data_IF_309928250813
#
_entry.id   IF_309928250813
#
_cell.length_a   1.000
_cell.length_b   1.000
_cell.length_c   1.000
_cell.angle_alpha   90.00
_cell.angle_beta   90.00
_cell.angle_gamma   90.00
#
_symmetry.space_group_name_H-M   'P 1'
#
loop_
_entity.id
_entity.type
_entity.pdbx_description
1 polymer ?
#
# COMPACT_ATOMS: atom_id res chain seq x y z
N UNK A 1 42.86 5.34 25.84
CA UNK A 1 41.52 4.64 25.63
C UNK A 1 41.61 3.67 24.14
N UNK A 2 42.53 3.01 23.20
CA UNK A 2 42.96 2.35 22.35
C UNK A 2 43.09 1.16 22.71
N UNK A 3 43.51 0.70 23.71
CA UNK A 3 43.46 -0.72 24.22
C UNK A 3 42.94 -2.07 24.62
N UNK A 4 41.39 -2.06 24.35
CA UNK A 4 40.26 -3.28 24.56
C UNK A 4 40.48 -3.69 22.96
N UNK A 5 40.38 -2.74 21.69
CA UNK A 5 40.14 -3.45 20.46
C UNK A 5 41.00 -4.70 19.99
N UNK A 6 42.41 -4.87 20.73
CA UNK A 6 43.76 -5.68 20.12
C UNK A 6 43.41 -7.25 20.60
N UNK A 7 42.41 -7.19 21.77
CA UNK A 7 42.37 -8.67 22.57
C UNK A 7 41.57 -9.65 21.48
N UNK A 8 40.77 -9.39 20.44
CA UNK A 8 39.98 -9.77 20.19
C UNK A 8 40.14 -11.06 18.52
N UNK A 9 41.20 -10.59 18.29
CA UNK A 9 41.90 -11.66 17.58
C UNK A 9 42.53 -12.87 17.39
N UNK A 10 41.59 -14.19 17.02
CA UNK A 10 42.42 -15.16 16.85
C UNK A 10 42.48 -16.12 18.43
N UNK A 11 41.29 -16.73 18.22
CA UNK A 11 40.50 -17.55 19.27
C UNK A 11 39.56 -18.04 18.40
N UNK A 12 40.63 -19.18 17.50
CA UNK A 12 39.82 -20.09 16.47
C UNK A 12 38.79 -20.93 17.02
N UNK A 13 37.58 -21.07 16.36
CA UNK A 13 36.32 -21.15 16.80
C UNK A 13 35.89 -22.44 15.61
N UNK A 14 36.98 -22.25 14.41
CA UNK A 14 36.07 -22.98 12.71
C UNK A 14 36.88 -24.37 12.91
N UNK A 15 37.45 -25.06 14.48
CA UNK A 15 38.04 -26.35 13.68
C UNK A 15 37.31 -27.24 15.19
N UNK A 16 35.72 -27.64 14.49
CA UNK A 16 35.49 -29.30 14.62
C UNK A 16 34.13 -29.30 14.56
N UNK A 17 34.15 -29.21 13.15
CA UNK A 17 32.73 -30.15 12.44
C UNK A 17 32.62 -31.16 13.57
N UNK A 18 31.64 -31.81 14.12
CA UNK A 18 31.53 -33.10 14.64
C UNK A 18 30.42 -32.99 14.37
N UNK A 19 29.55 -34.19 12.71
CA UNK A 19 28.38 -34.21 12.90
C UNK A 19 27.42 -34.77 13.43
N UNK A 20 27.44 -35.10 14.95
CA UNK A 20 26.76 -35.38 16.46
C UNK A 20 26.07 -34.46 16.86
N UNK A 21 25.85 -32.87 16.16
CA UNK A 21 25.41 -31.59 17.01
C UNK A 21 23.90 -31.75 16.07
N UNK A 22 23.74 -31.98 14.78
CA UNK A 22 22.47 -31.70 14.12
C UNK A 22 21.51 -32.17 14.53
N UNK A 23 20.83 -33.65 14.87
CA UNK A 23 20.37 -34.02 16.08
C UNK A 23 20.13 -33.26 17.23
N UNK A 24 20.64 -32.94 18.21
CA UNK A 24 20.41 -32.48 19.75
C UNK A 24 20.10 -30.56 19.40
N UNK A 25 20.25 -30.34 18.19
CA UNK A 25 20.19 -28.91 17.78
C UNK A 25 18.57 -28.49 17.13
N UNK A 26 17.80 -29.50 16.52
CA UNK A 26 16.79 -29.53 16.48
C UNK A 26 15.60 -29.70 17.81
N UNK A 27 15.86 -30.41 18.77
CA UNK A 27 15.02 -30.71 19.78
C UNK A 27 15.46 -29.75 20.92
N UNK A 28 16.81 -29.05 21.01
CA UNK A 28 16.98 -27.81 21.72
C UNK A 28 15.94 -26.58 21.49
N UNK A 29 16.16 -26.60 19.65
CA UNK A 29 15.42 -25.10 19.00
C UNK A 29 13.96 -25.75 18.63
N UNK A 30 12.96 -26.71 19.20
CA UNK A 30 12.07 -27.05 19.20
C UNK A 30 11.42 -27.01 20.46
N UNK A 31 11.97 -27.03 21.81
CA UNK A 31 12.13 -26.64 22.97
C UNK A 31 11.81 -25.16 23.78
N UNK A 32 13.07 -24.53 22.45
CA UNK A 32 13.14 -23.26 22.94
C UNK A 32 12.64 -22.10 22.06
N UNK A 33 11.73 -22.46 21.03
CA UNK A 33 11.10 -21.89 20.22
C UNK A 33 9.94 -21.72 20.54
N UNK A 34 8.91 -20.77 21.55
CA UNK A 34 8.04 -20.49 21.53
C UNK A 34 6.60 -20.74 20.76
N UNK A 35 5.91 -22.30 21.18
CA UNK A 35 5.16 -22.82 20.09
C UNK A 35 4.28 -21.23 19.45
N UNK A 36 4.37 -21.18 18.37
CA UNK A 36 3.77 -20.30 17.47
C UNK A 36 4.23 -18.23 18.33
N UNK A 37 5.20 -17.81 17.77
CA UNK A 37 5.22 -16.53 17.84
C UNK A 37 4.05 -15.68 16.70
N UNK A 38 3.02 -15.35 17.36
CA UNK A 38 1.77 -14.54 16.91
C UNK A 38 2.40 -12.96 16.90
N UNK A 39 1.68 -12.57 15.45
CA UNK A 39 1.26 -11.32 15.35
C UNK A 39 1.37 -10.02 16.43
N UNK A 40 1.47 -9.13 16.90
CA UNK A 40 1.00 -8.10 18.13
C UNK A 40 -0.51 -8.25 18.06
N UNK A 41 -0.98 -7.68 18.58
CA UNK A 41 -2.81 -7.17 18.73
C UNK A 41 -2.84 -6.02 17.82
N UNK A 42 -1.73 -5.37 18.21
CA UNK A 42 -1.58 -3.85 17.81
C UNK A 42 -1.27 -4.20 16.07
N UNK A 43 -0.13 -4.74 15.30
CA UNK A 43 -0.11 -4.86 14.26
C UNK A 43 -1.41 -5.48 13.64
N UNK A 44 -2.15 -6.74 14.17
CA UNK A 44 -3.46 -7.24 13.76
C UNK A 44 -4.82 -5.76 13.34
N UNK A 45 -4.69 -5.00 14.18
CA UNK A 45 -5.77 -4.10 14.39
C UNK A 45 -5.05 -3.09 13.70
N UNK A 46 -4.14 -2.78 13.14
CA UNK A 46 -3.32 -1.68 11.68
C UNK A 46 -3.89 -2.55 10.46
N UNK A 47 -3.70 -3.86 10.55
CA UNK A 47 -3.82 -4.62 9.21
C UNK A 47 -5.60 -4.14 9.31
N UNK A 48 -6.34 -4.82 9.87
CA UNK A 48 -7.75 -4.67 9.88
C UNK A 48 -8.36 -3.21 9.63
N UNK A 49 -8.23 -2.45 10.21
CA UNK A 49 -8.58 -1.29 9.97
C UNK A 49 -7.65 -0.36 8.72
N UNK A 50 -6.65 -0.75 8.69
CA UNK A 50 -6.26 -0.01 7.23
C UNK A 50 -6.40 -0.71 5.82
N UNK A 51 -6.95 -2.14 5.89
CA UNK A 51 -7.83 -3.20 5.28
C UNK A 51 -8.99 -2.37 4.39
N UNK A 52 -9.73 -2.69 5.98
CA UNK A 52 -11.24 -2.11 6.09
C UNK A 52 -11.18 -0.22 5.12
N UNK A 53 -10.50 0.57 5.69
CA UNK A 53 -10.44 1.51 5.60
C UNK A 53 -10.12 2.00 3.90
N UNK A 54 -8.77 1.26 3.68
CA UNK A 54 -8.66 0.99 1.97
C UNK A 54 -9.55 0.89 1.23
N UNK A 55 -10.36 -0.05 1.44
CA UNK A 55 -11.94 -0.93 0.73
C UNK A 55 -13.22 0.30 0.37
N UNK A 56 -12.94 1.05 1.74
CA UNK A 56 -14.04 1.93 1.75
C UNK A 56 -13.80 2.97 1.01
N UNK A 57 -12.26 3.77 1.20
CA UNK A 57 -11.98 4.89 0.35
C UNK A 57 -12.04 4.47 -0.96
N UNK A 58 -11.37 3.06 -1.73
CA UNK A 58 -11.17 2.74 -2.95
C UNK A 58 -13.14 2.50 -3.72
N UNK A 59 -13.73 2.14 -2.71
CA UNK A 59 -15.31 2.09 -3.04
C UNK A 59 -16.02 3.44 -3.33
N UNK A 60 -15.69 4.74 -2.34
CA UNK A 60 -16.01 5.76 -2.27
C UNK A 60 -15.65 6.34 -3.43
N UNK A 61 -14.95 6.14 -4.24
CA UNK A 61 -14.43 7.05 -5.44
C UNK A 61 -15.03 6.73 -6.85
N UNK A 62 -15.51 5.75 -6.72
CA UNK A 62 -15.62 4.95 -7.73
C UNK A 62 -17.67 5.21 -8.39
N UNK A 63 -18.33 5.46 -7.41
CA UNK A 63 -19.65 6.09 -7.58
C UNK A 63 -19.44 7.10 -8.73
N UNK A 64 -18.94 8.17 -8.18
CA UNK A 64 -18.24 9.31 -8.59
C UNK A 64 -17.56 9.29 -9.93
N UNK A 65 -16.73 8.03 -10.10
CA UNK A 65 -15.87 7.79 -11.47
C UNK A 65 -17.25 7.63 -12.10
N UNK A 66 -17.80 6.77 -11.72
CA UNK A 66 -18.67 6.35 -12.90
C UNK A 66 -19.45 7.02 -13.99
N UNK A 67 -20.30 7.79 -12.92
CA UNK A 67 -20.92 9.13 -13.13
C UNK A 67 -20.68 9.96 -13.93
N UNK A 68 -19.83 10.36 -13.40
CA UNK A 68 -18.92 11.36 -14.36
C UNK A 68 -18.35 10.71 -15.91
N UNK A 69 -17.93 9.16 -15.65
CA UNK A 69 -17.24 8.71 -16.80
C UNK A 69 -19.05 8.44 -17.93
N UNK A 70 -19.93 8.34 -17.30
CA UNK A 70 -21.27 7.93 -18.25
C UNK A 70 -21.80 9.38 -18.63
N UNK A 71 -22.10 10.12 -17.57
CA UNK A 71 -22.93 11.33 -17.61
C UNK A 71 -22.05 12.18 -18.58
N UNK A 72 -20.72 12.44 -18.24
CA UNK A 72 -19.55 13.30 -18.70
C UNK A 72 -19.71 15.22 -18.07
N UNK A 73 -20.72 14.94 -17.30
CA UNK A 73 -20.79 15.98 -16.65
C UNK A 73 -19.33 16.66 -15.40
N UNK A 74 -18.77 17.84 -16.12
CA UNK A 74 -17.61 17.98 -15.20
C UNK A 74 -17.79 19.38 -14.78
N UNK A 75 -18.80 19.87 -15.13
CA UNK A 75 -18.53 21.46 -14.61
C UNK A 75 -18.82 21.76 -13.09
N UNK A 76 -19.93 20.88 -12.23
CA UNK A 76 -19.52 20.65 -10.73
C UNK A 76 -17.97 20.23 -10.08
N UNK A 77 -17.46 20.17 -10.72
CA UNK A 77 -16.48 18.75 -10.03
C UNK A 77 -15.27 19.65 -10.16
N UNK A 78 -14.26 19.50 -8.80
CA UNK A 78 -12.89 20.57 -8.68
C UNK A 78 -12.09 19.73 -9.00
N UNK A 79 -11.50 20.89 -9.86
CA UNK A 79 -10.10 20.35 -10.91
C UNK A 79 -8.83 19.84 -10.01
N UNK A 80 -8.75 20.97 -9.09
CA UNK A 80 -7.72 20.93 -8.18
C UNK A 80 -7.81 19.71 -6.92
N UNK A 81 -9.35 19.45 -6.47
CA UNK A 81 -9.19 18.01 -5.76
C UNK A 81 -9.00 16.91 -6.33
N UNK A 82 -9.38 16.50 -7.45
CA UNK A 82 -9.12 15.30 -8.47
C UNK A 82 -7.52 15.25 -8.81
N UNK A 83 -6.83 16.55 -8.76
CA UNK A 83 -5.06 16.98 -8.78
C UNK A 83 -4.59 15.95 -7.85
N UNK A 84 -5.04 16.69 -6.93
CA UNK A 84 -4.28 16.74 -5.70
C UNK A 84 -4.55 15.23 -4.99
N UNK A 85 -5.68 14.73 -4.89
CA UNK A 85 -6.56 13.33 -4.97
C UNK A 85 -5.50 12.27 -5.34
N UNK A 86 -5.22 12.50 -6.92
CA UNK A 86 -4.32 11.60 -7.83
C UNK A 86 -3.18 11.58 -7.39
N UNK A 87 -2.62 13.00 -7.08
CA UNK A 87 -1.34 12.53 -6.41
C UNK A 87 -1.32 12.18 -5.46
N UNK A 88 -1.69 12.18 -4.22
CA UNK A 88 -1.74 12.00 -3.00
C UNK A 88 -1.99 10.35 -2.82
N UNK A 89 -2.93 9.47 -3.50
CA UNK A 89 -3.12 8.08 -3.52
C UNK A 89 -2.02 7.61 -4.52
N UNK A 90 -1.31 8.33 -5.23
CA UNK A 90 -0.17 7.67 -6.12
C UNK A 90 1.07 7.65 -4.83
N UNK A 91 1.43 8.96 -4.20
CA UNK A 91 1.96 8.56 -3.16
C UNK A 91 1.64 7.29 -2.73
N UNK A 92 0.73 7.36 -1.72
CA UNK A 92 0.45 6.34 -0.85
C UNK A 92 0.39 4.78 -1.70
N UNK A 93 0.34 5.07 -2.63
CA UNK A 93 0.41 3.40 -4.04
C UNK A 93 2.12 3.24 -3.69
N UNK A 94 3.02 4.28 -3.61
CA UNK A 94 4.81 4.26 -3.31
C UNK A 94 4.67 3.49 -2.33
N UNK A 95 4.24 4.07 -1.26
CA UNK A 95 4.23 4.17 0.51
C UNK A 95 3.71 2.14 0.64
N UNK A 96 2.61 2.21 -0.12
CA UNK A 96 2.13 0.52 0.19
C UNK A 96 2.91 -0.54 -0.45
N UNK A 97 3.73 -0.03 -1.69
CA UNK A 97 5.05 -0.98 -2.32
C UNK A 97 6.10 -0.94 -1.25
N UNK A 98 6.65 0.03 -1.14
CA UNK A 98 7.55 0.45 0.67
C UNK A 98 7.56 -0.91 1.42
N UNK A 99 6.14 -0.83 2.16
CA UNK A 99 5.39 -2.05 2.94
C UNK A 99 5.69 -2.87 2.27
N UNK A 100 5.35 -3.71 1.57
CA UNK A 100 5.78 -5.11 1.07
C UNK A 100 7.07 -5.44 0.46
N UNK A 101 7.99 -4.69 -0.04
CA UNK A 101 9.13 -4.46 -0.07
C UNK A 101 10.16 -4.59 1.34
N UNK A 102 9.89 -4.45 2.14
CA UNK A 102 10.68 -4.91 3.40
C UNK A 102 10.98 -5.82 3.77
N UNK A 103 11.98 -6.49 3.91
CA UNK A 103 12.57 -7.89 4.05
C UNK A 103 12.09 -8.31 5.78
N UNK A 104 11.08 -9.78 5.49
CA UNK A 104 10.89 -10.34 6.48
C UNK A 104 11.89 -10.72 7.64
N UNK A 105 13.23 -10.91 7.54
CA UNK A 105 14.64 -11.30 7.90
C UNK A 105 15.19 -9.93 8.32
N UNK A 106 14.23 -8.77 8.51
CA UNK A 106 15.06 -7.35 8.88
C UNK A 106 15.30 -7.22 10.82
N UNK A 107 15.61 -6.47 10.47
CA UNK A 107 16.12 -5.84 12.03
C UNK A 107 14.44 -5.76 13.16
N UNK A 108 13.53 -4.92 12.43
CA UNK A 108 12.69 -4.62 13.01
C UNK A 108 11.32 -5.83 13.20
N UNK A 109 11.99 -7.00 12.86
CA UNK A 109 10.97 -8.36 13.23
C UNK A 109 12.18 -8.66 13.80
N UNK A 110 12.84 -8.74 14.64
CA UNK A 110 13.99 -9.48 15.43
C UNK A 110 12.95 -9.75 17.12
N UNK A 111 12.90 -10.59 16.94
CA UNK A 111 12.21 -10.60 18.95
C UNK A 111 13.57 -11.79 19.67
N UNK A 112 13.60 -10.99 20.74
CA UNK A 112 14.32 -12.03 21.17
C UNK A 112 13.37 -12.65 22.66
N UNK A 113 13.56 -14.03 22.36
CA UNK A 113 12.97 -15.26 23.36
C UNK A 113 13.37 -15.35 24.22
N UNK A 114 14.63 -15.39 24.99
CA UNK A 114 15.18 -16.00 25.42
C UNK A 114 16.77 -15.81 25.67
N UNK A 115 18.31 -15.94 26.53
CA UNK A 115 19.42 -16.03 26.44
C UNK A 115 19.96 -15.27 25.31
N UNK A 116 19.29 -14.46 24.76
CA UNK A 116 20.22 -13.73 23.72
C UNK A 116 19.95 -13.75 22.44
N UNK A 117 19.30 -14.96 22.10
CA UNK A 117 18.68 -15.01 21.13
C UNK A 117 17.73 -14.87 20.36
N UNK A 118 17.82 -14.39 19.47
CA UNK A 118 16.59 -13.39 18.83
C UNK A 118 16.54 -14.45 17.54
N UNK A 119 15.03 -14.37 17.47
CA UNK A 119 14.24 -14.71 16.26
C UNK A 119 13.35 -13.79 15.42
N UNK A 120 12.88 -14.29 14.16
CA UNK A 120 12.33 -13.32 13.32
C UNK A 120 10.81 -13.79 13.14
N UNK A 121 10.20 -12.71 13.75
CA UNK A 121 8.45 -12.92 13.81
C UNK A 121 8.14 -12.37 12.15
N UNK A 122 7.97 -13.41 11.62
CA UNK A 122 7.42 -13.40 10.01
C UNK A 122 5.70 -13.10 10.72
N UNK A 123 5.00 -12.93 11.50
CA UNK A 123 3.69 -13.06 11.41
C UNK A 123 3.15 -12.01 11.76
N UNK A 124 4.61 -11.10 12.18
CA UNK A 124 4.41 -9.57 12.79
C UNK A 124 4.89 -8.71 11.30
N UNK A 125 5.46 -9.50 10.29
CA UNK A 125 5.57 -8.99 9.07
C UNK A 125 4.47 -8.74 8.15
N UNK A 126 3.47 -9.97 8.51
CA UNK A 126 2.67 -10.52 7.63
C UNK A 126 1.51 -9.42 7.67
N UNK A 127 1.10 -9.61 9.20
CA UNK A 127 0.12 -8.31 9.69
C UNK A 127 0.36 -7.25 9.34
N UNK A 128 1.45 -6.38 10.08
CA UNK A 128 2.12 -4.99 9.67
C UNK A 128 2.16 -4.34 8.85
N UNK A 129 2.96 -5.24 7.82
CA UNK A 129 3.55 -4.59 6.45
C UNK A 129 3.00 -5.42 5.14
N UNK A 130 2.90 -6.75 5.13
CA UNK A 130 2.58 -7.30 4.10
C UNK A 130 1.08 -7.24 3.60
N UNK A 131 -0.18 -7.59 4.45
CA UNK A 131 -1.26 -7.65 3.99
C UNK A 131 -1.57 -5.86 3.65
N UNK A 132 -1.38 -5.20 5.00
CA UNK A 132 -1.31 -3.58 4.67
C UNK A 132 -0.84 -3.30 2.90
N UNK A 133 0.29 -3.28 3.20
CA UNK A 133 0.84 -3.01 1.72
C UNK A 133 0.21 -3.61 0.41
N UNK A 134 -0.39 -4.74 0.64
CA UNK A 134 -1.18 -5.30 -0.59
C UNK A 134 -2.71 -3.96 -1.32
N UNK A 135 -3.23 -4.10 -0.20
CA UNK A 135 -4.73 -3.60 0.49
C UNK A 135 -3.79 -1.96 -0.16
N UNK A 136 -3.52 -1.59 0.14
CA UNK A 136 -3.04 -0.02 0.64
C UNK A 136 -2.66 0.55 -1.42
N UNK A 137 -1.93 -0.34 -1.90
CA UNK A 137 -1.47 -0.32 -3.10
C UNK A 137 -2.56 -0.45 -4.37
N UNK A 138 -3.05 -1.59 -3.54
CA UNK A 138 -4.50 -1.88 -4.92
C UNK A 138 -5.66 -1.09 -4.78
N UNK A 139 -5.83 -0.44 -3.37
CA UNK A 139 -6.86 0.65 -3.49
C UNK A 139 -6.27 2.15 -3.78
N UNK A 140 -5.26 2.64 -3.13
CA UNK A 140 -4.89 3.61 -3.56
C UNK A 140 -4.41 4.01 -5.43
N UNK A 141 -3.92 2.51 -5.96
CA UNK A 141 -3.83 2.74 -7.41
C UNK A 141 -5.09 2.87 -7.64
N UNK A 142 -6.26 1.84 -7.38
CA UNK A 142 -7.64 2.67 -7.96
C UNK A 142 -8.21 3.93 -7.69
N UNK A 143 -7.82 4.27 -6.25
CA UNK A 143 -8.13 6.04 -6.02
C UNK A 143 -7.43 6.73 -7.52
N UNK A 144 -6.11 6.86 -7.28
CA UNK A 144 -5.28 7.34 -8.23
C UNK A 144 -5.39 7.33 -9.83
N UNK A 145 -5.51 6.50 -10.62
CA UNK A 145 -6.36 5.82 -11.48
C UNK A 145 -7.32 7.09 -12.01
N UNK A 146 -8.82 6.74 -11.15
CA UNK A 146 -9.66 6.84 -11.21
C UNK A 146 -9.59 8.49 -10.84
N UNK A 147 -8.88 9.18 -10.32
CA UNK A 147 -9.18 10.55 -9.92
C UNK A 147 -8.38 11.21 -11.04
N UNK A 148 -7.63 10.59 -11.68
CA UNK A 148 -6.79 10.89 -13.06
C UNK A 148 -7.76 10.76 -14.21
N UNK A 149 -8.47 9.48 -14.34
CA UNK A 149 -9.48 9.87 -15.55
C UNK A 149 -10.52 10.75 -15.30
N UNK A 150 -10.86 11.13 -14.10
CA UNK A 150 -11.89 12.21 -14.14
C UNK A 150 -11.78 13.55 -14.08
N UNK A 151 -9.85 13.61 -13.89
CA UNK A 151 -9.20 14.77 -14.04
C UNK A 151 -9.15 15.51 -15.75
N UNK A 152 -8.55 14.12 -16.40
CA UNK A 152 -8.84 14.07 -17.43
C UNK A 152 -9.59 14.58 -18.91
N UNK A 153 -10.79 13.70 -18.15
CA UNK A 153 -12.61 14.55 -19.00
C UNK A 153 -12.73 15.74 -18.49
N UNK A 154 -12.44 16.47 -17.33
CA UNK A 154 -12.68 17.63 -17.05
C UNK A 154 -11.60 18.66 -17.46
N UNK A 155 -10.62 18.31 -17.77
CA UNK A 155 -9.31 19.49 -18.26
C UNK A 155 -9.77 19.19 -19.93
N UNK A 156 -10.39 17.91 -20.79
CA UNK A 156 -10.42 18.01 -21.81
C UNK A 156 -11.93 18.79 -22.31
N UNK A 157 -12.84 18.56 -21.40
CA UNK A 157 -14.03 19.49 -21.43
C UNK A 157 -13.39 20.45 -21.64
N UNK A 158 -12.81 21.31 -20.13
CA UNK A 158 -12.39 22.99 -20.15
C UNK A 158 -12.05 23.18 -21.89
N UNK A 159 -11.73 22.85 -22.15
CA UNK A 159 -10.03 23.26 -23.28
C UNK A 159 -11.13 23.25 -24.17
N UNK A 160 -12.23 22.39 -25.01
CA UNK A 160 -13.66 22.28 -25.62
C UNK A 160 -14.42 23.59 -25.44
N UNK A 161 -14.76 23.37 -24.27
CA UNK A 161 -15.80 24.66 -23.62
C UNK A 161 -15.09 25.99 -23.99
N UNK A 162 -13.65 26.23 -23.76
CA UNK A 162 -12.89 27.22 -24.06
C UNK A 162 -12.93 27.40 -25.29
N UNK A 163 -11.96 26.47 -26.21
CA UNK A 163 -12.16 26.61 -27.81
C UNK A 163 -13.19 27.21 -28.67
N UNK A 164 -14.72 26.82 -28.12
CA UNK A 164 -15.78 27.37 -28.37
C UNK A 164 -16.37 28.44 -28.15
N UNK A 165 -15.56 29.53 -26.72
CA UNK A 165 -16.12 30.33 -26.26
C UNK A 165 -17.25 30.22 -25.40
N UNK A 166 -17.30 29.26 -25.10
CA UNK A 166 -18.96 29.22 -24.18
C UNK A 166 -18.28 28.49 -22.51
N UNK A 167 -19.08 28.68 -21.94
CA UNK A 167 -18.65 27.63 -20.33
C UNK A 167 -18.71 26.83 -20.73
N UNK A 168 -18.47 25.65 -19.10
CA UNK A 168 -18.30 24.63 -18.67
C UNK A 168 -19.57 23.78 -19.50
N UNK A 169 -20.60 24.39 -18.02
CA UNK A 169 -21.99 23.33 -18.17
C UNK A 169 -22.84 24.20 -19.54
N UNK A 170 -22.30 25.50 -20.42
CA UNK A 170 -22.87 25.72 -21.62
C UNK A 170 -22.84 24.44 -22.59
N UNK A 171 -21.21 24.09 -22.63
CA UNK A 171 -20.47 23.14 -23.45
C UNK A 171 -21.67 21.72 -23.06
N UNK A 172 -21.79 21.76 -21.98
CA UNK A 172 -21.86 20.29 -21.48
C UNK A 172 -23.53 20.38 -22.00
N UNK A 173 -24.40 21.17 -21.96
CA UNK A 173 -25.89 21.03 -22.29
C UNK A 173 -25.74 21.23 -23.59
N UNK A 174 -25.23 22.24 -24.35
CA UNK A 174 -25.40 22.02 -25.58
C UNK A 174 -24.39 20.95 -26.89
N UNK A 175 -23.74 20.46 -26.18
CA UNK A 175 -22.76 19.63 -26.87
C UNK A 175 -22.73 18.26 -26.25
N UNK A 176 -22.96 17.94 -25.22
CA UNK A 176 -22.22 16.45 -24.57
C UNK A 176 -23.98 16.07 -24.40
N UNK A 177 -24.83 16.63 -23.29
CA UNK A 177 -25.93 15.98 -23.45
C UNK A 177 -26.93 15.33 -24.53
N UNK A 178 -27.32 16.22 -25.69
CA UNK A 178 -27.86 15.79 -26.93
C UNK A 178 -27.12 14.20 -27.04
N UNK A 179 -25.94 13.99 -27.25
CA UNK A 179 -25.14 13.26 -27.87
C UNK A 179 -25.61 11.80 -26.80
N UNK A 180 -25.80 11.95 -25.44
CA UNK A 180 -25.99 11.14 -24.36
C UNK A 180 -27.68 10.69 -24.87
N UNK A 181 -28.17 11.71 -25.06
CA UNK A 181 -29.77 11.02 -24.71
C UNK A 181 -29.82 10.40 -26.44
N UNK A 182 -29.21 10.38 -27.51
CA UNK A 182 -28.83 9.84 -28.69
C UNK A 182 -28.48 8.59 -28.59
N UNK A 183 -27.80 8.26 -27.81
CA UNK A 183 -26.81 6.76 -27.10
C UNK A 183 -27.95 6.09 -26.15
N UNK A 184 -28.34 6.70 -25.63
CA UNK A 184 -29.40 6.50 -24.50
C UNK A 184 -30.51 5.93 -24.77
N UNK A 185 -31.58 6.16 -26.39
CA UNK A 185 -32.48 6.47 -26.80
C UNK A 185 -32.19 4.62 -27.52
N UNK A 186 -31.74 3.82 -27.11
CA UNK A 186 -31.81 2.23 -27.34
C UNK A 186 -31.38 0.97 -26.17
#
# INVERSE_FOLDING_TARGET
>A
MLNILNNVSNSSLYSAASNATAQTGSNLINDLVPETLTASGISIAISVFSVIGTIVIALSVLPQTIKTLREKDTASLSLLLFLLNGIATAFLTLYGIGLVTVHPNSFSFLVDIKNGMFIYNREEWVAGYLICGIFLIMGEALCSVTSFIVLFCKVNNMIKAKKMGMSEEEYYEKQIKPFLKVKGAN
#
